data_IF_923210188411
#
_entry.id   IF_923210188411
#
_cell.length_a   1.000
_cell.length_b   1.000
_cell.length_c   1.000
_cell.angle_alpha   90.00
_cell.angle_beta   90.00
_cell.angle_gamma   90.00
#
_symmetry.space_group_name_H-M   'P 1'
#
loop_
_entity.id
_entity.type
_entity.pdbx_description
1 polymer ?
2 polymer ?
3 non-polymer ?
4 non-polymer ?
5 non-polymer ?
6 non-polymer ?
7 water ?
#
loop_
_entity_poly.entity_id
_entity_poly.type
_entity_poly.pdbx_seq_one_letter_code
_entity_poly.pdbx_strand_id
2 'polydeoxyribonucleotide' '(DT)(DT)(DG)(DG)(DG)(DT)(DG)(DG)(DG)(DT)(DG)(DG)(DG)(DT)(DG)(DG)(DG)(DT)(DT)' ?
#
# COMPACT_ATOMS: atom_id res chain seq x y z
N UNK A 55 12.26 13.04 13.79
CA UNK A 55 13.30 12.95 14.84
C UNK A 55 14.35 11.91 14.43
N UNK A 56 15.39 11.79 15.22
CA UNK A 56 16.49 10.85 14.92
C UNK A 56 16.26 9.49 15.60
N UNK A 57 17.09 8.51 15.25
CA UNK A 57 17.02 7.14 15.80
C UNK A 57 18.26 6.86 16.65
N UNK A 58 18.04 6.28 17.83
CA UNK A 58 19.16 5.93 18.73
C UNK A 58 19.71 4.57 18.32
N UNK A 59 20.87 4.21 18.83
CA UNK A 59 21.48 2.90 18.52
C UNK A 59 20.50 1.81 18.96
N UNK A 60 19.75 2.06 20.03
CA UNK A 60 18.78 1.07 20.56
C UNK A 60 17.65 0.85 19.54
N UNK A 61 17.01 1.94 19.13
CA UNK A 61 15.89 1.87 18.16
C UNK A 61 16.38 1.18 16.89
N UNK A 62 17.60 1.47 16.48
CA UNK A 62 18.16 0.89 15.24
C UNK A 62 18.31 -0.61 15.38
N UNK A 63 18.84 -1.08 16.51
CA UNK A 63 19.07 -2.54 16.68
C UNK A 63 17.73 -3.27 16.84
N UNK A 64 16.75 -2.61 17.45
CA UNK A 64 15.39 -3.19 17.64
C UNK A 64 14.74 -3.37 16.29
N UNK A 65 14.81 -2.33 15.45
CA UNK A 65 14.21 -2.41 14.09
C UNK A 65 14.88 -3.53 13.32
N UNK A 66 16.19 -3.68 13.49
CA UNK A 66 16.97 -4.72 12.78
C UNK A 66 16.57 -6.10 13.31
N UNK A 67 16.46 -6.24 14.62
CA UNK A 67 16.14 -7.55 15.21
C UNK A 67 14.76 -8.01 14.74
N UNK A 68 13.81 -7.08 14.65
CA UNK A 68 12.43 -7.45 14.23
C UNK A 68 12.43 -7.86 12.76
N UNK A 69 13.21 -7.18 11.93
CA UNK A 69 13.23 -7.53 10.48
C UNK A 69 13.92 -8.88 10.31
N UNK A 70 14.93 -9.17 11.11
CA UNK A 70 15.63 -10.46 10.99
C UNK A 70 14.70 -11.60 11.43
N UNK A 71 13.80 -11.32 12.38
CA UNK A 71 12.86 -12.35 12.89
C UNK A 71 11.61 -12.41 12.03
N UNK A 72 11.50 -11.53 11.02
CA UNK A 72 10.30 -11.49 10.15
C UNK A 72 10.74 -11.28 8.71
N UNK A 73 11.75 -12.07 8.05
CA UNK A 73 12.49 -12.15 6.54
C UNK A 73 11.41 -11.96 5.47
N UNK A 74 10.26 -12.63 5.62
CA UNK A 74 9.18 -12.62 4.60
C UNK A 74 8.33 -11.34 4.62
N UNK A 75 8.45 -10.53 5.66
CA UNK A 75 7.63 -9.30 5.78
C UNK A 75 8.51 -8.06 5.68
N UNK A 76 9.69 -8.18 5.11
CA UNK A 76 10.66 -7.05 5.03
C UNK A 76 10.22 -6.00 4.01
N UNK A 77 9.40 -6.35 3.02
CA UNK A 77 9.01 -5.35 2.00
C UNK A 77 7.56 -4.91 2.20
N UNK A 78 6.95 -5.28 3.33
CA UNK A 78 5.56 -4.88 3.61
C UNK A 78 5.55 -3.52 4.29
N UNK A 79 4.36 -2.96 4.48
CA UNK A 79 4.21 -1.68 5.21
C UNK A 79 3.85 -2.02 6.65
N UNK A 80 2.99 -3.03 6.82
CA UNK A 80 2.46 -3.47 8.14
C UNK A 80 3.57 -3.79 9.14
N UNK A 81 4.65 -4.45 8.73
CA UNK A 81 5.69 -4.79 9.73
C UNK A 81 6.27 -3.51 10.34
N UNK A 82 6.50 -2.50 9.53
CA UNK A 82 7.05 -1.26 10.02
C UNK A 82 6.02 -0.48 10.87
N UNK A 83 4.73 -0.62 10.55
CA UNK A 83 3.66 -0.01 11.36
C UNK A 83 3.66 -0.70 12.74
N UNK A 84 3.80 -2.03 12.76
CA UNK A 84 3.84 -2.76 14.03
C UNK A 84 5.04 -2.35 14.83
N UNK A 85 6.19 -2.18 14.18
CA UNK A 85 7.43 -1.77 14.89
C UNK A 85 7.22 -0.38 15.50
N UNK A 86 6.65 0.54 14.74
CA UNK A 86 6.49 1.93 15.18
C UNK A 86 5.70 2.09 16.44
N UNK A 87 4.89 1.10 16.81
CA UNK A 87 4.08 1.18 18.06
C UNK A 87 5.01 1.25 19.26
N UNK A 88 6.19 0.66 19.12
CA UNK A 88 7.20 0.57 20.20
C UNK A 88 8.27 1.64 20.05
N UNK A 89 8.23 2.42 18.98
CA UNK A 89 9.26 3.48 18.78
C UNK A 89 8.56 4.83 18.85
N UNK A 90 8.67 5.69 19.99
CA UNK A 90 8.13 7.21 20.48
C UNK A 90 8.44 8.14 19.28
N UNK A 91 7.41 8.84 18.81
CA UNK A 91 7.51 9.89 17.76
C UNK A 91 7.94 9.37 16.39
N UNK A 92 7.55 8.16 16.01
CA UNK A 92 7.95 7.69 14.66
C UNK A 92 6.75 6.99 14.02
N UNK A 93 6.51 7.25 12.75
CA UNK A 93 5.40 6.57 12.07
C UNK A 93 5.91 5.27 11.45
N UNK A 94 5.03 4.46 10.91
CA UNK A 94 5.48 3.21 10.29
C UNK A 94 6.36 3.51 9.09
N UNK A 95 6.01 4.52 8.31
CA UNK A 95 6.77 4.90 7.10
C UNK A 95 8.14 5.47 7.49
N UNK A 96 8.21 6.09 8.66
CA UNK A 96 9.48 6.66 9.18
C UNK A 96 10.46 5.51 9.45
N UNK A 97 9.95 4.41 10.00
CA UNK A 97 10.74 3.19 10.32
C UNK A 97 11.11 2.49 9.02
N UNK A 98 10.21 2.49 8.05
CA UNK A 98 10.42 1.80 6.76
C UNK A 98 11.53 2.47 5.96
N UNK A 99 11.60 3.80 6.01
CA UNK A 99 12.65 4.53 5.25
C UNK A 99 13.99 4.32 5.95
N UNK A 100 13.96 4.37 7.27
CA UNK A 100 15.16 4.18 8.11
C UNK A 100 15.81 2.84 7.75
N UNK A 101 14.99 1.84 7.49
CA UNK A 101 15.53 0.50 7.15
C UNK A 101 15.97 0.46 5.70
N UNK A 102 15.18 1.01 4.78
CA UNK A 102 15.51 0.95 3.34
C UNK A 102 16.79 1.72 2.98
N UNK A 103 17.05 2.87 3.60
CA UNK A 103 18.23 3.68 3.20
C UNK A 103 19.43 3.43 4.10
N UNK A 104 19.22 2.94 5.31
CA UNK A 104 20.41 2.85 6.19
C UNK A 104 20.62 1.46 6.80
N UNK A 105 19.64 0.97 7.55
CA UNK A 105 19.80 -0.30 8.31
C UNK A 105 19.90 -1.52 7.40
N UNK A 106 19.26 -1.51 6.24
CA UNK A 106 19.32 -2.68 5.35
C UNK A 106 20.77 -2.91 4.88
N UNK A 107 21.58 -1.87 4.92
CA UNK A 107 22.99 -1.95 4.47
C UNK A 107 23.79 -2.94 5.32
N UNK A 108 23.43 -3.03 6.59
CA UNK A 108 24.16 -3.95 7.50
C UNK A 108 23.20 -4.99 8.09
N UNK A 109 22.33 -5.56 7.28
CA UNK A 109 21.38 -6.58 7.78
C UNK A 109 22.20 -7.76 8.30
N UNK A 110 23.27 -8.08 7.58
CA UNK A 110 24.26 -9.16 7.86
C UNK A 110 23.66 -10.55 7.66
N UNK A 111 22.54 -10.80 8.31
CA UNK A 111 21.85 -12.11 8.23
C UNK A 111 20.41 -11.93 8.71
N UNK A 112 19.59 -12.92 8.38
CA UNK A 112 18.18 -13.02 8.85
C UNK A 112 18.03 -14.37 9.55
N UNK A 113 16.90 -14.60 10.19
CA UNK A 113 16.71 -15.92 10.85
C UNK A 113 15.99 -16.86 9.89
N UNK A 114 16.19 -18.15 10.04
CA UNK A 114 15.58 -19.17 9.15
C UNK A 114 14.10 -19.32 9.47
N UNK A 115 13.27 -19.41 8.44
CA UNK A 115 11.80 -19.54 8.61
C UNK A 115 11.29 -20.64 7.66
N UNK A 116 10.06 -21.09 7.85
CA UNK A 116 9.51 -22.16 6.99
C UNK A 116 8.75 -21.57 5.81
N UNK A 117 7.89 -22.39 5.20
CA UNK A 117 7.12 -21.97 4.00
C UNK A 117 6.10 -20.92 4.38
N UNK A 118 5.69 -20.92 5.65
CA UNK A 118 4.64 -19.99 6.15
C UNK A 118 5.27 -18.72 6.70
N UNK A 119 6.58 -18.76 6.91
CA UNK A 119 7.31 -17.58 7.41
C UNK A 119 7.53 -17.66 8.90
N UNK A 120 7.14 -18.75 9.53
CA UNK A 120 7.37 -18.85 11.00
C UNK A 120 8.81 -19.29 11.26
N UNK A 121 9.40 -18.78 12.33
CA UNK A 121 10.81 -19.09 12.65
C UNK A 121 11.00 -20.58 12.85
N UNK A 122 12.14 -21.07 12.35
CA UNK A 122 12.57 -22.48 12.42
C UNK A 122 13.62 -22.55 13.52
N UNK A 123 13.65 -23.63 14.30
CA UNK A 123 14.67 -23.69 15.37
C UNK A 123 15.50 -24.97 15.27
N UNK A 124 16.64 -25.01 15.97
CA UNK A 124 17.50 -26.18 16.06
C UNK A 124 16.97 -27.11 17.20
N UNK A 125 17.63 -28.24 17.45
CA UNK A 125 17.18 -29.15 18.50
C UNK A 125 17.28 -28.55 19.92
N UNK A 126 17.86 -27.36 20.03
CA UNK A 126 17.99 -26.65 21.32
C UNK A 126 16.94 -25.54 21.39
N UNK A 127 16.17 -25.36 20.32
CA UNK A 127 15.13 -24.32 20.27
C UNK A 127 15.72 -22.95 20.01
N UNK A 128 16.97 -22.90 19.56
CA UNK A 128 17.66 -21.63 19.25
C UNK A 128 17.40 -21.25 17.81
N UNK A 129 17.43 -19.96 17.50
CA UNK A 129 17.19 -19.47 16.13
C UNK A 129 18.42 -19.77 15.26
N UNK A 130 18.21 -19.92 13.95
CA UNK A 130 19.32 -20.24 13.00
C UNK A 130 19.61 -19.03 12.12
N UNK A 131 20.84 -18.55 12.12
CA UNK A 131 21.20 -17.38 11.27
C UNK A 131 21.36 -17.84 9.82
N UNK A 132 21.19 -16.93 8.87
CA UNK A 132 21.34 -17.25 7.44
C UNK A 132 21.59 -15.98 6.63
N UNK A 133 22.07 -16.14 5.41
CA UNK A 133 22.34 -15.01 4.48
C UNK A 133 21.48 -15.18 3.25
N UNK A 134 20.68 -16.25 3.20
CA UNK A 134 19.76 -16.50 2.06
C UNK A 134 18.45 -15.85 2.47
N UNK A 135 18.05 -14.82 1.74
CA UNK A 135 16.78 -14.09 1.97
C UNK A 135 15.61 -14.90 1.40
N UNK A 136 14.54 -15.15 2.18
CA UNK A 136 13.40 -15.88 1.68
C UNK A 136 12.50 -14.96 0.87
N UNK A 137 11.58 -15.49 0.05
CA UNK A 137 10.67 -14.67 -0.75
C UNK A 137 9.93 -13.60 0.05
N UNK A 138 9.84 -12.40 -0.52
CA UNK A 138 9.18 -11.28 0.13
C UNK A 138 7.69 -11.54 -0.02
N UNK A 139 7.04 -12.03 1.03
CA UNK A 139 5.58 -12.34 0.94
C UNK A 139 4.76 -11.07 1.15
N UNK A 140 3.95 -10.71 0.16
CA UNK A 140 3.14 -9.47 0.22
C UNK A 140 1.73 -9.76 -0.30
N UNK A 141 0.71 -9.16 0.32
CA UNK A 141 -0.70 -9.33 -0.12
C UNK A 141 -0.85 -8.71 -1.51
N UNK A 142 -1.39 -9.46 -2.46
CA UNK A 142 -1.52 -8.99 -3.86
C UNK A 142 -2.80 -8.19 -4.08
N UNK A 143 -2.84 -7.47 -5.19
CA UNK A 143 -4.00 -6.62 -5.55
C UNK A 143 -4.83 -7.29 -6.64
N UNK A 144 -6.11 -7.51 -6.37
CA UNK A 144 -7.01 -8.14 -7.37
C UNK A 144 -7.49 -7.09 -8.38
N UNK A 145 -8.04 -7.53 -9.50
CA UNK A 145 -8.52 -6.57 -10.52
C UNK A 145 -9.66 -5.76 -9.94
N UNK A 146 -10.44 -6.40 -9.07
CA UNK A 146 -11.60 -5.75 -8.40
C UNK A 146 -11.08 -4.59 -7.55
N UNK A 147 -10.08 -4.87 -6.71
CA UNK A 147 -9.48 -3.84 -5.84
C UNK A 147 -8.97 -2.71 -6.73
N UNK A 148 -8.35 -3.06 -7.84
CA UNK A 148 -7.79 -2.04 -8.78
C UNK A 148 -8.94 -1.21 -9.35
N UNK A 149 -10.07 -1.83 -9.64
CA UNK A 149 -11.24 -1.11 -10.23
C UNK A 149 -11.76 -0.09 -9.21
N UNK A 150 -12.15 -0.60 -8.05
CA UNK A 150 -12.71 0.22 -6.96
C UNK A 150 -11.79 1.42 -6.71
N UNK A 151 -10.47 1.26 -6.88
CA UNK A 151 -9.57 2.40 -6.65
C UNK A 151 -9.68 3.37 -7.82
N UNK A 152 -9.98 2.88 -9.02
CA UNK A 152 -10.09 3.76 -10.20
C UNK A 152 -11.42 4.52 -10.12
N UNK A 153 -12.48 3.85 -9.70
CA UNK A 153 -13.83 4.47 -9.58
C UNK A 153 -13.77 5.55 -8.51
N UNK A 154 -13.28 5.19 -7.33
CA UNK A 154 -13.21 6.10 -6.17
C UNK A 154 -12.37 7.33 -6.49
N UNK A 155 -11.29 7.18 -7.25
CA UNK A 155 -10.43 8.36 -7.53
C UNK A 155 -11.11 9.24 -8.56
N UNK A 156 -11.88 8.62 -9.46
CA UNK A 156 -12.60 9.41 -10.49
C UNK A 156 -13.69 10.21 -9.80
N UNK A 157 -14.35 9.59 -8.83
CA UNK A 157 -15.44 10.24 -8.06
C UNK A 157 -14.89 11.47 -7.35
N UNK A 158 -13.68 11.38 -6.82
CA UNK A 158 -13.09 12.51 -6.09
C UNK A 158 -12.67 13.61 -7.07
N UNK A 159 -12.24 13.23 -8.26
CA UNK A 159 -11.84 14.25 -9.26
C UNK A 159 -13.10 15.03 -9.63
N UNK A 160 -14.18 14.29 -9.86
CA UNK A 160 -15.52 14.84 -10.21
C UNK A 160 -15.97 15.85 -9.15
N UNK A 161 -16.00 15.42 -7.89
CA UNK A 161 -16.41 16.29 -6.76
C UNK A 161 -15.60 17.59 -6.80
N UNK A 162 -14.28 17.47 -6.78
CA UNK A 162 -13.35 18.62 -6.75
C UNK A 162 -13.55 19.51 -7.97
N UNK A 163 -13.93 18.91 -9.10
CA UNK A 163 -14.08 19.67 -10.37
C UNK A 163 -15.46 20.34 -10.48
N UNK A 164 -16.53 19.54 -10.42
CA UNK A 164 -17.91 20.03 -10.63
C UNK A 164 -18.65 20.34 -9.33
N UNK A 165 -18.10 20.05 -8.17
CA UNK A 165 -18.77 20.30 -6.87
C UNK A 165 -20.19 19.68 -6.85
N UNK A 166 -20.34 18.56 -7.54
CA UNK A 166 -21.61 17.80 -7.61
C UNK A 166 -21.31 16.37 -7.18
N UNK A 167 -22.14 15.81 -6.30
CA UNK A 167 -21.93 14.41 -5.85
C UNK A 167 -22.20 13.51 -7.04
N UNK A 168 -21.21 12.65 -7.64
CA UNK A 168 -21.13 11.52 -8.89
C UNK A 168 -22.26 10.50 -8.68
N UNK A 169 -22.61 10.25 -7.42
CA UNK A 169 -23.60 9.19 -7.08
C UNK A 169 -25.06 9.64 -7.16
N UNK A 170 -25.37 10.87 -6.78
CA UNK A 170 -26.78 11.33 -6.75
C UNK A 170 -27.00 12.53 -7.66
N UNK A 171 -25.98 13.38 -7.85
CA UNK A 171 -26.14 14.58 -8.68
C UNK A 171 -26.39 15.79 -7.80
N UNK A 172 -26.38 15.57 -6.50
CA UNK A 172 -26.65 16.64 -5.50
C UNK A 172 -25.49 17.63 -5.47
N UNK A 173 -25.77 18.86 -5.07
CA UNK A 173 -24.73 19.91 -5.00
C UNK A 173 -23.89 19.71 -3.74
N UNK A 174 -22.66 20.19 -3.74
CA UNK A 174 -21.82 20.01 -2.54
C UNK A 174 -21.57 21.35 -1.89
N UNK A 175 -21.24 21.34 -0.61
CA UNK A 175 -20.91 22.58 0.13
C UNK A 175 -19.39 22.73 0.04
N UNK A 176 -18.89 23.85 -0.47
CA UNK A 176 -17.43 24.04 -0.58
C UNK A 176 -17.00 25.24 0.26
N UNK A 177 -15.72 25.26 0.63
CA UNK A 177 -15.12 26.35 1.46
C UNK A 177 -15.33 27.69 0.75
N UNK A 200 -22.26 18.89 -13.62
CA UNK A 200 -23.51 18.63 -14.38
C UNK A 200 -23.28 17.46 -15.36
N UNK A 201 -22.11 17.35 -16.01
CA UNK A 201 -21.81 16.27 -16.96
C UNK A 201 -21.93 14.86 -16.35
N UNK A 202 -22.35 13.90 -17.16
CA UNK A 202 -22.54 12.49 -16.72
C UNK A 202 -21.24 11.97 -16.11
N UNK A 203 -21.33 11.28 -14.97
CA UNK A 203 -20.11 10.72 -14.35
C UNK A 203 -19.55 9.64 -15.27
N UNK A 204 -20.43 8.78 -15.77
CA UNK A 204 -19.99 7.69 -16.65
C UNK A 204 -19.24 8.26 -17.86
N UNK A 205 -19.77 9.32 -18.47
CA UNK A 205 -19.14 9.92 -19.66
C UNK A 205 -18.13 10.98 -19.25
N UNK A 206 -17.70 10.95 -18.00
CA UNK A 206 -16.67 11.91 -17.54
C UNK A 206 -15.30 11.26 -17.75
N UNK A 207 -14.32 12.01 -18.23
CA UNK A 207 -12.98 11.45 -18.43
C UNK A 207 -12.02 12.28 -17.60
N UNK A 208 -11.19 11.63 -16.79
CA UNK A 208 -10.23 12.33 -15.91
C UNK A 208 -9.07 12.89 -16.73
N UNK A 209 -8.88 12.33 -17.93
CA UNK A 209 -7.84 12.74 -18.90
C UNK A 209 -6.45 12.60 -18.26
N UNK A 210 -5.63 13.64 -18.37
CA UNK A 210 -4.24 13.56 -17.86
C UNK A 210 -4.17 13.95 -16.39
N UNK A 211 -5.28 14.37 -15.80
CA UNK A 211 -5.30 14.84 -14.39
C UNK A 211 -4.74 13.81 -13.42
N UNK A 212 -3.70 14.22 -12.70
CA UNK A 212 -3.13 13.45 -11.56
C UNK A 212 -3.83 13.99 -10.30
N UNK A 213 -4.34 15.21 -10.44
CA UNK A 213 -5.14 16.00 -9.48
C UNK A 213 -4.51 16.29 -8.14
N UNK A 214 -5.20 17.03 -7.26
CA UNK A 214 -4.76 17.23 -5.91
C UNK A 214 -5.61 16.23 -5.13
N UNK A 215 -4.97 15.30 -4.42
CA UNK A 215 -5.70 14.29 -3.59
C UNK A 215 -5.22 14.50 -2.16
N UNK A 216 -6.14 14.70 -1.22
CA UNK A 216 -5.74 14.88 0.18
C UNK A 216 -5.33 13.53 0.79
N UNK A 217 -4.53 13.59 1.86
CA UNK A 217 -4.04 12.38 2.57
C UNK A 217 -5.26 11.64 3.12
N UNK A 218 -6.30 12.39 3.46
CA UNK A 218 -7.56 11.86 4.03
C UNK A 218 -8.26 10.91 3.04
N UNK A 219 -8.01 11.07 1.74
CA UNK A 219 -8.66 10.20 0.74
C UNK A 219 -8.24 8.75 0.93
N UNK A 220 -6.94 8.51 1.10
CA UNK A 220 -6.42 7.13 1.25
C UNK A 220 -6.65 6.61 2.66
N UNK A 221 -6.67 7.50 3.64
CA UNK A 221 -6.89 7.07 5.03
C UNK A 221 -8.34 6.58 5.12
N UNK A 222 -9.23 7.28 4.44
CA UNK A 222 -10.66 6.89 4.48
C UNK A 222 -10.87 5.71 3.54
N UNK A 223 -10.11 5.63 2.46
CA UNK A 223 -10.28 4.54 1.48
C UNK A 223 -9.76 3.22 2.06
N UNK A 224 -8.79 3.28 2.94
CA UNK A 224 -8.28 2.04 3.56
C UNK A 224 -9.28 1.59 4.63
N UNK A 225 -9.96 2.55 5.25
CA UNK A 225 -10.94 2.20 6.30
C UNK A 225 -12.09 1.42 5.65
N UNK A 226 -12.40 1.74 4.41
CA UNK A 226 -13.50 1.06 3.71
C UNK A 226 -12.98 -0.26 3.13
N UNK A 227 -11.73 -0.27 2.68
CA UNK A 227 -11.11 -1.47 2.09
C UNK A 227 -9.87 -1.83 2.89
N UNK A 228 -10.08 -2.36 4.10
CA UNK A 228 -9.00 -2.66 5.06
C UNK A 228 -8.11 -3.82 4.62
N UNK A 229 -8.39 -4.43 3.47
CA UNK A 229 -7.51 -5.52 2.99
C UNK A 229 -6.11 -4.95 2.76
N UNK A 230 -6.02 -3.70 2.33
CA UNK A 230 -4.70 -3.05 2.14
C UNK A 230 -4.63 -1.78 3.00
N UNK A 231 -3.44 -1.40 3.42
CA UNK A 231 -3.28 -0.20 4.26
C UNK A 231 -3.26 1.05 3.38
N UNK A 232 -3.63 2.17 4.00
CA UNK A 232 -3.71 3.51 3.38
C UNK A 232 -2.43 3.73 2.59
N UNK A 233 -1.30 3.34 3.17
CA UNK A 233 0.01 3.48 2.50
C UNK A 233 -0.05 2.68 1.21
N UNK A 234 -0.20 1.37 1.31
CA UNK A 234 -0.27 0.44 0.16
C UNK A 234 -1.21 0.96 -0.93
N UNK A 235 -2.35 1.53 -0.55
CA UNK A 235 -3.32 2.05 -1.53
C UNK A 235 -2.72 3.27 -2.22
N UNK A 236 -2.04 4.12 -1.46
CA UNK A 236 -1.41 5.34 -1.99
C UNK A 236 -0.42 5.00 -3.10
N UNK A 237 0.41 3.98 -2.95
CA UNK A 237 1.41 3.74 -4.04
C UNK A 237 0.81 2.91 -5.18
N UNK A 238 -0.34 2.29 -4.94
CA UNK A 238 -1.02 1.54 -6.02
C UNK A 238 -1.55 2.57 -7.02
N UNK A 239 -1.92 3.74 -6.51
CA UNK A 239 -2.47 4.82 -7.36
C UNK A 239 -1.33 5.57 -8.06
N UNK A 240 -0.25 5.86 -7.34
CA UNK A 240 0.86 6.64 -7.93
C UNK A 240 1.68 5.79 -8.91
N UNK A 241 2.04 4.58 -8.53
CA UNK A 241 2.93 3.73 -9.37
C UNK A 241 2.17 2.99 -10.46
N UNK A 242 1.00 2.44 -10.15
CA UNK A 242 0.27 1.67 -11.20
C UNK A 242 -0.83 2.50 -11.86
N UNK A 243 -1.83 2.90 -11.07
CA UNK A 243 -3.02 3.62 -11.60
C UNK A 243 -2.64 4.81 -12.47
N UNK A 244 -1.80 5.71 -11.99
CA UNK A 244 -1.47 6.91 -12.80
C UNK A 244 -0.68 6.52 -14.05
N UNK A 245 0.07 5.42 -14.00
CA UNK A 245 0.86 4.96 -15.17
C UNK A 245 -0.05 4.25 -16.17
N UNK A 246 -0.94 3.40 -15.69
CA UNK A 246 -1.83 2.65 -16.61
C UNK A 246 -2.90 3.59 -17.19
N UNK A 247 -3.34 4.56 -16.40
CA UNK A 247 -4.38 5.49 -16.85
C UNK A 247 -5.69 5.17 -16.18
N UNK A 248 -6.34 6.16 -15.57
CA UNK A 248 -7.62 5.97 -14.84
C UNK A 248 -8.73 5.64 -15.84
N UNK A 249 -8.91 6.51 -16.83
CA UNK A 249 -9.96 6.26 -17.86
C UNK A 249 -9.65 4.92 -18.52
N UNK A 250 -8.41 4.77 -18.97
CA UNK A 250 -7.90 3.58 -19.69
C UNK A 250 -8.21 2.29 -18.94
N UNK A 251 -7.99 2.27 -17.63
CA UNK A 251 -8.25 1.02 -16.86
C UNK A 251 -9.74 0.82 -16.61
N UNK A 252 -10.48 1.92 -16.44
CA UNK A 252 -11.94 1.79 -16.17
C UNK A 252 -12.60 1.19 -17.40
N UNK A 253 -12.25 1.71 -18.58
CA UNK A 253 -12.83 1.19 -19.85
C UNK A 253 -12.41 -0.27 -20.02
N UNK A 254 -11.14 -0.56 -19.77
CA UNK A 254 -10.60 -1.93 -19.92
C UNK A 254 -11.36 -2.87 -18.99
N UNK A 255 -11.46 -2.52 -17.72
CA UNK A 255 -12.15 -3.39 -16.74
C UNK A 255 -13.58 -3.69 -17.17
N UNK A 256 -14.27 -2.67 -17.67
CA UNK A 256 -15.69 -2.83 -18.08
C UNK A 256 -15.77 -3.78 -19.29
N UNK A 257 -14.98 -3.51 -20.33
CA UNK A 257 -14.96 -4.35 -21.56
C UNK A 257 -14.80 -5.82 -21.18
N UNK A 258 -13.82 -6.15 -20.35
CA UNK A 258 -13.61 -7.55 -20.02
C UNK A 258 -14.81 -8.10 -19.22
N UNK A 259 -15.46 -7.21 -18.46
CA UNK A 259 -16.61 -7.62 -17.60
C UNK A 259 -17.71 -8.21 -18.47
N UNK A 260 -17.88 -7.71 -19.70
CA UNK A 260 -18.91 -8.24 -20.62
C UNK A 260 -18.38 -9.52 -21.29
N UNK A 261 -18.76 -10.68 -20.72
CA UNK A 261 -18.34 -12.01 -21.23
C UNK A 261 -16.81 -12.04 -21.35
N UNK A 262 -16.12 -11.94 -20.20
CA UNK A 262 -14.62 -11.96 -20.00
C UNK A 262 -14.42 -11.72 -18.50
N UNK A 263 -13.19 -11.98 -18.04
CA UNK A 263 -12.65 -11.62 -16.71
C UNK A 263 -11.35 -10.85 -16.91
N UNK A 264 -11.18 -9.50 -16.39
CA UNK A 264 -10.00 -8.27 -16.39
C UNK A 264 -8.88 -8.75 -15.48
N UNK A 265 -7.65 -8.39 -15.81
CA UNK A 265 -6.51 -8.78 -14.96
C UNK A 265 -6.00 -7.51 -14.30
N UNK A 266 -5.44 -7.57 -13.08
CA UNK A 266 -4.94 -6.40 -12.40
C UNK A 266 -3.71 -5.78 -13.07
N UNK A 267 -3.47 -4.50 -12.82
CA UNK A 267 -2.28 -3.82 -13.39
C UNK A 267 -1.02 -4.40 -12.74
#
# INVERSE_FOLDING_TARGET
HHHHHHSSGLVPRGSGMKETAAAKFERQHMDSPDLGTGSENLYFQGGALPSHNKASFTDEEDEFILDVVRKNPTRRTTHTLYDEISHYVPNHTGNSIRHRFRVYLSKRLEYVYEVDKFGKLVRDDDGNLIKTKVLPPSIKRKFSADEDYTLAIAVKKQFYRDLFQIDPDTGRSLITDEDTPTAIARRNMTMDPNHVPGSEPNFAAYRTQSRRGPIAREFFKHFAEEHAAHTENAWRDRFRKFLLAYGIDDYISYYEAEKAQNRPEPMKNLTNRPKRPGVPTPGNYNSAAKR
#
